data_IF_615331600628
#
_entry.id   IF_615331600628
#
_cell.length_a   1.000
_cell.length_b   1.000
_cell.length_c   1.000
_cell.angle_alpha   90.00
_cell.angle_beta   90.00
_cell.angle_gamma   90.00
#
_symmetry.space_group_name_H-M   'P 1'
#
loop_
_entity.id
_entity.type
_entity.pdbx_description
1 polymer ?
#
# COMPACT_ATOMS: atom_id res chain seq x y z
N UNK A 1 -69.75 -10.16 12.58
CA UNK A 1 -68.77 -10.17 11.56
C UNK A 1 -68.45 -8.78 11.74
N UNK A 2 -67.07 -8.06 12.23
CA UNK A 2 -66.50 -6.90 12.28
C UNK A 2 -65.08 -6.98 12.35
N UNK A 3 -64.45 -6.20 11.42
CA UNK A 3 -63.52 -6.12 10.90
C UNK A 3 -62.70 -4.35 11.30
N UNK A 4 -61.63 -5.12 12.75
CA UNK A 4 -60.80 -4.05 12.93
C UNK A 4 -59.49 -3.71 11.99
N UNK A 5 -59.83 -3.17 10.62
CA UNK A 5 -58.46 -2.45 10.49
C UNK A 5 -57.82 -1.50 11.36
N UNK A 6 -56.13 -1.82 11.54
CA UNK A 6 -55.19 -1.17 12.31
C UNK A 6 -54.45 -0.40 11.30
N UNK A 7 -54.72 0.81 11.96
CA UNK A 7 -53.92 2.15 11.28
C UNK A 7 -52.90 2.15 11.19
N UNK A 8 -52.37 2.35 9.74
CA UNK A 8 -50.77 2.25 9.49
C UNK A 8 -50.67 3.94 10.31
N UNK A 9 -50.23 4.08 11.23
CA UNK A 9 -49.46 5.99 11.01
C UNK A 9 -47.88 5.74 10.62
N UNK A 10 -47.63 7.02 9.43
CA UNK A 10 -46.58 7.34 8.76
C UNK A 10 -46.04 8.41 9.82
N UNK A 11 -44.44 8.05 10.21
CA UNK A 11 -43.68 8.51 10.84
C UNK A 11 -42.75 9.36 9.79
N UNK A 12 -43.03 10.54 9.43
CA UNK A 12 -41.93 11.61 9.02
C UNK A 12 -41.03 11.64 9.81
N UNK A 13 -39.48 11.37 9.18
CA UNK A 13 -38.26 12.15 9.93
C UNK A 13 -37.43 12.30 8.66
N UNK A 14 -38.30 13.51 8.21
CA UNK A 14 -37.24 14.73 7.66
C UNK A 14 -36.26 14.81 8.63
N UNK A 15 -34.73 14.50 8.50
CA UNK A 15 -33.54 14.70 9.29
C UNK A 15 -32.10 14.22 8.62
N UNK A 16 -32.19 15.10 7.84
CA UNK A 16 -30.51 15.63 8.07
C UNK A 16 -29.74 14.69 6.80
N UNK A 17 -29.33 15.19 5.40
CA UNK A 17 -27.89 15.70 5.15
C UNK A 17 -26.77 15.66 5.61
N UNK A 18 -26.26 14.81 5.63
CA UNK A 18 -24.66 15.02 6.49
C UNK A 18 -23.46 14.42 4.99
N UNK A 19 -23.64 15.12 4.19
CA UNK A 19 -22.12 15.17 3.20
C UNK A 19 -20.93 15.99 4.19
N UNK A 20 -20.10 15.26 4.99
CA UNK A 20 -19.25 15.62 5.39
C UNK A 20 -18.13 15.37 4.92
N UNK A 21 -17.78 16.47 4.35
CA UNK A 21 -16.71 16.03 3.25
C UNK A 21 -15.33 16.95 4.28
N UNK A 22 -14.50 15.81 4.96
CA UNK A 22 -13.36 16.27 5.67
C UNK A 22 -12.06 16.53 4.97
N UNK A 23 -11.09 17.63 4.74
CA UNK A 23 -10.37 17.15 3.78
C UNK A 23 -9.26 17.71 4.95
N UNK A 24 -8.42 16.26 4.70
CA UNK A 24 -7.50 16.37 6.06
C UNK A 24 -6.23 16.42 5.26
N UNK A 25 -5.81 18.00 5.31
CA UNK A 25 -4.26 18.68 4.66
C UNK A 25 -3.26 18.09 5.73
N UNK A 26 -2.40 17.41 6.01
CA UNK A 26 -1.41 17.21 6.45
C UNK A 26 0.06 18.01 5.69
N UNK A 27 0.07 19.15 6.40
CA UNK A 27 1.63 19.87 6.65
C UNK A 27 2.47 18.72 6.49
N UNK A 28 3.59 18.46 5.55
CA UNK A 28 4.92 17.53 5.90
C UNK A 28 5.29 18.73 5.07
N UNK A 29 6.80 19.60 5.32
CA UNK A 29 7.61 20.29 4.89
C UNK A 29 7.61 20.83 3.65
N UNK A 30 6.52 21.53 3.85
CA UNK A 30 6.39 22.96 2.95
C UNK A 30 5.42 22.07 0.85
N UNK A 31 5.26 20.93 1.12
CA UNK A 31 4.32 20.22 -0.03
C UNK A 31 2.75 19.83 0.58
N UNK A 32 1.39 20.93 0.22
CA UNK A 32 0.76 19.98 0.08
C UNK A 32 0.48 18.53 -0.45
N UNK A 33 0.44 17.57 0.43
CA UNK A 33 -0.11 16.42 0.02
C UNK A 33 -1.88 16.16 0.16
N UNK A 34 -2.69 16.14 -0.94
CA UNK A 34 -3.94 15.80 -1.11
C UNK A 34 -3.98 14.34 -0.35
N UNK A 35 -4.40 14.31 0.84
CA UNK A 35 -4.88 12.58 1.02
C UNK A 35 -5.77 12.49 0.64
N UNK A 36 -6.04 11.37 0.07
CA UNK A 36 -7.62 10.76 -0.88
C UNK A 36 -8.49 10.75 0.30
N UNK A 37 -9.77 10.23 -0.52
CA UNK A 37 -10.66 10.40 0.46
C UNK A 37 -10.90 8.97 1.50
N UNK A 38 -10.70 9.61 3.13
CA UNK A 38 -10.97 8.21 4.14
C UNK A 38 -12.06 7.55 3.94
N UNK A 39 -12.46 6.22 3.92
CA UNK A 39 -12.99 5.36 3.84
C UNK A 39 -13.55 5.59 5.56
N UNK A 40 -15.34 5.27 5.63
CA UNK A 40 -15.89 5.59 7.21
C UNK A 40 -15.74 3.98 7.84
N UNK A 41 -15.52 4.27 8.36
CA UNK A 41 -15.17 2.93 9.54
C UNK A 41 -16.99 2.98 10.33
N UNK A 42 -17.37 1.65 10.39
CA UNK A 42 -18.41 1.68 11.00
C UNK A 42 -18.41 0.81 12.40
N UNK A 43 -19.07 1.82 13.67
CA UNK A 43 -19.13 1.40 14.85
C UNK A 43 -19.02 -0.26 15.57
N UNK A 44 -18.38 -0.83 16.49
CA UNK A 44 -18.38 -1.80 16.88
C UNK A 44 -17.65 -3.31 16.27
N UNK A 45 -16.60 -3.25 15.19
CA UNK A 45 -15.61 -3.93 15.02
C UNK A 45 -14.28 -3.71 15.08
N UNK A 46 -13.53 -4.87 15.56
CA UNK A 46 -11.80 -5.11 16.04
C UNK A 46 -11.58 -4.52 14.89
N UNK A 47 -10.98 -3.47 14.48
CA UNK A 47 -10.08 -2.61 13.70
C UNK A 47 -9.09 -3.78 12.65
N UNK A 48 -9.43 -3.24 11.54
CA UNK A 48 -9.08 -4.39 10.67
C UNK A 48 -8.07 -3.48 10.27
N UNK A 49 -6.97 -4.08 10.42
CA UNK A 49 -5.90 -2.97 10.25
C UNK A 49 -4.51 -3.70 9.00
N UNK A 50 -4.56 -3.08 8.37
CA UNK A 50 -3.79 -3.70 6.76
C UNK A 50 -2.75 -3.07 6.64
N UNK A 51 -1.90 -3.20 7.45
CA UNK A 51 -0.24 -2.86 7.87
C UNK A 51 0.67 -3.99 7.81
N UNK A 52 1.80 -4.10 7.23
CA UNK A 52 3.03 -4.88 7.37
C UNK A 52 3.85 -5.51 6.17
N UNK A 53 4.13 -6.35 5.70
CA UNK A 53 4.67 -6.78 4.65
C UNK A 53 4.05 -7.97 4.01
N UNK A 54 3.94 -7.35 2.93
CA UNK A 54 3.01 -8.62 2.02
C UNK A 54 3.89 -9.14 1.27
N UNK A 55 3.46 -10.52 0.47
CA UNK A 55 4.24 -11.38 -0.32
C UNK A 55 3.36 -12.39 -1.45
N UNK A 56 3.75 -12.27 -2.31
CA UNK A 56 3.04 -13.49 -3.09
C UNK A 56 3.11 -13.15 -4.43
N UNK A 57 2.14 -13.26 -5.47
CA UNK A 57 2.43 -13.10 -6.98
C UNK A 57 0.68 -12.11 -7.75
N UNK A 58 1.64 -11.71 -8.64
CA UNK A 58 0.28 -11.85 -9.87
C UNK A 58 0.43 -12.54 -10.88
N UNK A 59 -0.64 -12.87 -10.97
CA UNK A 59 -0.94 -14.04 -12.45
C UNK A 59 -1.42 -13.03 -14.01
N UNK A 60 -0.55 -12.75 -14.46
CA UNK A 60 -1.19 -11.88 -15.62
C UNK A 60 -1.73 -12.91 -16.60
N UNK A 61 -2.90 -12.64 -17.38
CA UNK A 61 -4.16 -13.41 -17.96
C UNK A 61 -4.03 -12.61 -19.27
N UNK A 62 -4.40 -11.35 -19.36
CA UNK A 62 -4.57 -10.69 -20.86
C UNK A 62 -3.23 -9.42 -20.49
N UNK A 63 -2.64 -9.11 -21.96
CA UNK A 63 -3.36 -9.35 -23.27
C UNK A 63 -2.99 -10.90 -23.14
N UNK A 64 -1.70 -11.43 -23.07
CA UNK A 64 -1.79 -12.69 -22.94
C UNK A 64 -0.78 -13.50 -21.72
N UNK A 65 -1.17 -14.55 -21.71
CA UNK A 65 -0.50 -15.18 -20.01
C UNK A 65 0.59 -14.91 -20.51
N UNK A 66 1.12 -14.33 -19.27
CA UNK A 66 2.59 -14.45 -18.62
C UNK A 66 2.91 -15.14 -17.49
N UNK A 67 2.29 -15.99 -16.69
CA UNK A 67 2.53 -16.55 -16.01
C UNK A 67 2.11 -15.61 -14.54
N UNK A 68 3.28 -16.39 -13.24
CA UNK A 68 3.34 -15.61 -11.90
C UNK A 68 4.33 -14.74 -12.01
N UNK A 69 4.14 -13.13 -11.59
CA UNK A 69 5.28 -12.44 -11.24
C UNK A 69 5.01 -12.14 -10.01
N UNK A 70 6.50 -12.21 -9.27
CA UNK A 70 6.38 -11.95 -7.91
C UNK A 70 6.05 -10.64 -7.30
N UNK A 71 5.30 -10.43 -6.34
CA UNK A 71 5.03 -9.06 -5.91
C UNK A 71 5.00 -9.02 -4.55
N UNK A 72 6.33 -7.66 -3.96
CA UNK A 72 5.94 -8.01 -2.59
C UNK A 72 5.52 -6.17 -2.30
N UNK A 73 5.11 -5.86 -1.19
CA UNK A 73 4.49 -4.53 -0.86
C UNK A 73 5.32 -4.53 0.97
N UNK A 74 5.25 -3.19 0.82
CA UNK A 74 4.83 -2.89 2.49
C UNK A 74 3.61 -2.12 2.89
N UNK A 75 2.91 -2.06 3.27
CA UNK A 75 1.46 -1.17 3.60
C UNK A 75 1.72 -0.59 4.86
N UNK A 76 0.96 0.34 5.31
CA UNK A 76 0.49 1.39 6.19
C UNK A 76 -0.49 1.61 5.92
N UNK A 77 -1.38 1.41 7.19
CA UNK A 77 -2.93 1.79 7.26
C UNK A 77 -3.33 2.45 8.44
N UNK A 78 -3.82 3.89 7.95
CA UNK A 78 -4.27 4.39 8.89
C UNK A 78 -5.34 5.23 8.76
N UNK A 79 -6.52 4.26 9.69
CA UNK A 79 -7.93 4.68 9.63
C UNK A 79 -8.69 3.75 8.28
N UNK A 80 -8.27 2.79 7.75
CA UNK A 80 -8.65 2.62 6.46
C UNK A 80 -8.15 3.28 5.04
N UNK A 81 -7.31 4.62 5.35
CA UNK A 81 -6.40 5.24 4.44
C UNK A 81 -4.73 4.21 4.13
N UNK A 82 -5.03 3.44 3.17
CA UNK A 82 -3.34 3.02 2.82
C UNK A 82 -2.34 3.82 2.17
N UNK A 83 -0.89 3.74 2.81
CA UNK A 83 -0.31 4.01 1.84
C UNK A 83 1.16 3.24 2.12
N UNK A 84 2.23 3.20 1.16
CA UNK A 84 3.39 2.07 0.99
C UNK A 84 4.40 2.33 -0.28
N UNK A 85 4.68 1.09 -0.43
CA UNK A 85 5.98 1.05 -1.65
C UNK A 85 6.11 -0.40 -1.86
N UNK A 86 6.27 -0.85 -3.19
CA UNK A 86 6.73 -1.85 -3.75
C UNK A 86 8.02 -2.27 -3.17
N UNK A 87 8.26 -3.42 -2.36
CA UNK A 87 10.11 -4.10 -2.33
C UNK A 87 10.31 -4.36 -3.46
N UNK A 88 11.07 -3.38 -4.00
CA UNK A 88 11.97 -3.38 -5.74
C UNK A 88 12.94 -4.77 -5.45
N UNK A 89 13.14 -5.40 -4.21
CA UNK A 89 14.51 -6.26 -4.26
C UNK A 89 13.77 -7.75 -4.45
N UNK A 90 12.31 -7.67 -3.91
CA UNK A 90 11.19 -9.18 -3.90
C UNK A 90 10.50 -9.03 -5.30
N UNK A 91 10.04 -8.02 -6.29
CA UNK A 91 9.09 -7.71 -7.05
C UNK A 91 10.11 -7.70 -8.45
N UNK A 92 10.16 -8.78 -9.22
CA UNK A 92 11.15 -8.95 -10.74
C UNK A 92 10.55 -7.70 -11.47
N UNK A 93 9.41 -7.63 -11.69
CA UNK A 93 8.80 -6.32 -12.86
C UNK A 93 9.03 -4.98 -12.21
N UNK A 94 8.79 -4.73 -11.41
CA UNK A 94 8.37 -3.20 -10.47
C UNK A 94 9.58 -2.71 -10.27
N UNK A 95 10.68 -2.51 -11.44
CA UNK A 95 12.08 -1.74 -11.02
C UNK A 95 11.53 -0.13 -10.50
N UNK A 96 12.26 0.17 -9.66
CA UNK A 96 12.58 1.59 -8.58
C UNK A 96 11.28 1.75 -7.58
N UNK A 97 10.61 0.46 -7.16
CA UNK A 97 9.79 -0.33 -5.91
C UNK A 97 8.53 1.24 -5.64
N UNK A 98 7.68 1.53 -6.98
CA UNK A 98 6.94 2.34 -6.56
C UNK A 98 6.22 2.72 -5.16
N UNK A 99 6.20 3.77 -5.02
CA UNK A 99 5.25 4.03 -3.97
C UNK A 99 3.64 3.42 -4.53
N UNK A 100 2.81 4.15 -3.09
CA UNK A 100 1.13 3.72 -3.66
C UNK A 100 0.60 4.65 -2.49
N UNK A 101 -0.86 4.55 -2.83
CA UNK A 101 -2.05 4.87 -1.99
C UNK A 101 -3.34 4.06 -2.44
N UNK A 102 -4.29 3.91 -1.08
CA UNK A 102 -5.54 3.14 -1.15
C UNK A 102 -6.26 3.20 -0.09
N UNK A 103 -7.11 2.48 -0.37
CA UNK A 103 -8.11 2.79 0.84
C UNK A 103 -8.56 0.84 1.33
N UNK A 104 -9.46 0.74 2.10
CA UNK A 104 -10.15 0.01 2.94
C UNK A 104 -11.97 0.40 3.18
N UNK A 105 -12.29 -0.76 2.83
CA UNK A 105 -14.01 -0.57 3.19
C UNK A 105 -14.19 -1.69 3.67
N UNK A 106 -14.76 -1.56 5.08
CA UNK A 106 -14.94 -2.39 5.57
C UNK A 106 -16.53 -2.42 6.30
N UNK A 107 -17.35 -3.03 6.48
CA UNK A 107 -18.79 -3.40 7.01
C UNK A 107 -18.97 -4.05 7.33
N UNK A 108 -19.67 -4.50 8.69
CA UNK A 108 -20.34 -5.23 9.82
C UNK A 108 -20.79 -6.03 8.94
N UNK A 109 -21.12 -7.41 8.98
CA UNK A 109 -21.05 -8.94 7.81
C UNK A 109 -20.75 -8.93 6.57
N UNK A 110 -20.65 -8.40 6.32
CA UNK A 110 -19.34 -8.16 5.20
C UNK A 110 -17.93 -7.88 4.57
N UNK A 111 -17.78 -9.04 3.53
CA UNK A 111 -16.14 -9.16 3.64
C UNK A 111 -15.55 -7.91 3.43
N UNK A 112 -14.47 -7.65 3.99
CA UNK A 112 -14.03 -6.18 3.48
C UNK A 112 -13.16 -6.20 2.07
N UNK A 113 -13.46 -5.24 1.62
CA UNK A 113 -12.64 -4.81 0.33
C UNK A 113 -11.48 -3.81 0.30
N UNK A 114 -10.57 -3.66 -0.76
CA UNK A 114 -9.60 -2.38 -0.55
C UNK A 114 -9.49 -2.28 -1.93
N UNK A 115 -8.53 -1.01 -1.61
CA UNK A 115 -8.22 -0.43 -3.07
C UNK A 115 -6.76 -0.49 -3.14
N UNK A 116 -5.99 -0.49 -4.17
CA UNK A 116 -4.59 0.47 -3.85
C UNK A 116 -4.20 0.72 -5.29
N UNK A 117 -3.73 2.08 -5.58
CA UNK A 117 -3.13 2.77 -6.76
C UNK A 117 -2.04 2.76 -6.94
N UNK A 118 -1.34 2.30 -7.49
CA UNK A 118 0.24 2.83 -7.43
C UNK A 118 0.37 4.38 -8.49
N UNK A 119 1.65 5.26 -7.28
CA UNK A 119 1.96 6.52 -8.31
C UNK A 119 2.60 5.73 -9.51
N UNK A 120 3.08 6.92 -10.44
CA UNK A 120 3.05 6.31 -12.16
C UNK A 120 4.87 6.17 -11.89
N UNK A 121 5.22 5.22 -12.37
CA UNK A 121 7.30 4.92 -12.22
C UNK A 121 7.40 4.21 -14.07
N UNK A 122 8.64 4.58 -14.11
CA UNK A 122 9.11 4.62 -15.21
C UNK A 122 10.19 3.66 -15.26
N UNK A 123 10.32 3.05 -16.07
CA UNK A 123 11.69 1.99 -16.64
C UNK A 123 11.69 1.72 -17.51
N UNK A 124 13.12 0.86 -18.36
CA UNK A 124 13.30 0.76 -19.19
C UNK A 124 13.32 -0.86 -19.97
N UNK A 125 12.50 -1.32 -21.14
CA UNK A 125 12.13 -2.00 -21.68
C UNK A 125 12.68 -2.66 -22.84
N UNK A 126 13.29 -3.53 -23.33
CA UNK A 126 14.31 -3.66 -24.55
C UNK A 126 14.48 -1.93 -25.12
N UNK A 127 15.36 -1.36 -24.53
CA UNK A 127 15.95 0.24 -24.32
C UNK A 127 15.11 0.97 -25.01
N UNK A 128 13.80 1.19 -24.76
CA UNK A 128 12.41 1.88 -24.79
C UNK A 128 12.45 1.89 -23.39
N UNK A 129 12.11 3.57 -23.22
CA UNK A 129 11.28 3.98 -21.84
C UNK A 129 9.71 4.01 -21.52
N UNK A 130 9.51 3.27 -20.67
CA UNK A 130 8.09 2.88 -20.72
C UNK A 130 7.55 3.76 -19.22
N UNK A 131 6.88 4.03 -19.21
CA UNK A 131 6.01 4.79 -17.89
C UNK A 131 4.78 3.46 -17.59
N UNK A 132 4.67 3.11 -16.50
CA UNK A 132 3.47 2.19 -15.93
C UNK A 132 2.82 2.46 -15.04
N UNK A 133 1.88 2.29 -14.21
CA UNK A 133 0.85 2.21 -13.18
C UNK A 133 -0.20 1.30 -13.10
N UNK A 134 0.03 0.26 -11.88
CA UNK A 134 -0.98 -0.91 -11.39
C UNK A 134 -2.06 -0.26 -10.53
N UNK A 135 -2.90 -0.82 -10.34
CA UNK A 135 -3.97 -1.07 -9.81
C UNK A 135 -4.26 -2.29 -9.27
N UNK A 136 -4.61 -2.51 -8.01
CA UNK A 136 -4.87 -3.59 -7.15
C UNK A 136 -6.65 -3.57 -6.42
N UNK A 137 -7.45 -4.21 -7.10
CA UNK A 137 -9.12 -4.13 -6.16
C UNK A 137 -9.04 -5.71 -5.45
N UNK A 138 -9.47 -5.85 -4.15
CA UNK A 138 -9.48 -7.32 -3.85
C UNK A 138 -10.28 -7.04 -2.64
N UNK A 139 -10.49 -8.47 -2.16
CA UNK A 139 -10.73 -8.88 -0.67
C UNK A 139 -9.61 -8.98 0.44
N UNK A 140 -10.27 -8.37 1.65
CA UNK A 140 -9.17 -8.36 2.50
C UNK A 140 -9.94 -9.68 3.89
N UNK A 141 -8.77 -10.90 3.81
CA UNK A 141 -9.15 -12.13 4.24
C UNK A 141 -8.42 -12.71 5.13
N UNK A 142 -8.75 -13.54 6.14
CA UNK A 142 -8.27 -14.07 7.33
C UNK A 142 -7.38 -12.84 8.71
N UNK A 143 -8.09 -12.06 8.58
CA UNK A 143 -8.04 -10.99 9.69
C UNK A 143 -6.73 -10.16 9.02
N UNK A 144 -7.02 -9.83 7.56
CA UNK A 144 -5.45 -9.13 6.62
C UNK A 144 -4.51 -9.56 6.65
N UNK A 145 -4.36 -11.08 6.98
CA UNK A 145 -3.28 -11.56 6.79
C UNK A 145 -3.20 -11.84 4.96
N UNK A 146 -4.83 -12.07 4.57
CA UNK A 146 -4.60 -12.44 3.23
C UNK A 146 -5.32 -11.40 2.18
N UNK A 147 -4.65 -10.55 1.24
CA UNK A 147 -5.42 -10.14 0.28
C UNK A 147 -5.08 -10.60 -0.72
N UNK A 148 -6.46 -10.90 -2.16
CA UNK A 148 -6.53 -11.34 -3.46
C UNK A 148 -7.32 -10.55 -3.71
N UNK A 149 -7.55 -10.33 -5.00
CA UNK A 149 -8.37 -9.79 -5.65
C UNK A 149 -7.98 -10.19 -7.16
N UNK A 150 -8.23 -8.22 -7.91
CA UNK A 150 -7.88 -8.39 -9.17
C UNK A 150 -6.53 -6.95 -9.55
N UNK A 151 -5.83 -7.55 -10.75
CA UNK A 151 -4.32 -6.52 -10.94
C UNK A 151 -5.09 -6.26 -12.46
N UNK A 152 -4.85 -4.89 -12.32
CA UNK A 152 -4.85 -4.03 -13.83
C UNK A 152 -3.67 -2.96 -14.28
N UNK A 153 -2.91 -2.97 -14.76
CA UNK A 153 -1.79 -2.04 -15.30
C UNK A 153 -1.73 -1.54 -16.40
N UNK A 154 -1.47 -0.28 -16.24
CA UNK A 154 -1.57 0.44 -17.75
C UNK A 154 -0.09 0.56 -18.26
N UNK A 155 0.50 -0.31 -19.52
CA UNK A 155 1.46 0.66 -19.86
C UNK A 155 1.65 1.46 -21.00
N UNK A 156 2.16 2.81 -20.73
CA UNK A 156 2.54 3.48 -22.19
C UNK A 156 3.95 3.59 -22.36
N UNK A 157 4.47 4.02 -23.87
CA UNK A 157 5.43 4.51 -24.48
C UNK A 157 6.24 2.50 -24.62
N UNK A 158 5.47 1.86 -24.66
CA UNK A 158 5.72 0.35 -25.28
C UNK A 158 4.93 -0.20 -26.76
N UNK A 159 3.99 0.35 -27.03
CA UNK A 159 3.57 0.46 -28.17
C UNK A 159 2.59 1.73 -28.46
N UNK A 160 2.31 1.91 -29.74
CA UNK A 160 1.79 3.01 -30.11
C UNK A 160 0.37 3.21 -29.27
N UNK A 161 -0.31 2.78 -28.74
CA UNK A 161 -1.33 2.96 -27.80
C UNK A 161 -0.90 2.17 -26.32
N UNK A 162 -1.50 2.53 -25.27
CA UNK A 162 -1.23 2.13 -24.64
C UNK A 162 -1.78 0.96 -24.06
N UNK A 163 -0.93 0.05 -23.30
CA UNK A 163 -1.29 -1.40 -23.16
C UNK A 163 -1.85 -1.80 -21.52
N UNK A 164 -3.30 -1.97 -21.94
CA UNK A 164 -3.83 -2.61 -20.63
C UNK A 164 -3.52 -4.24 -20.49
N UNK A 165 -2.63 -4.54 -18.96
CA UNK A 165 -2.89 -5.99 -18.68
C UNK A 165 -3.25 -6.12 -17.72
N UNK A 166 -4.29 -7.21 -17.81
CA UNK A 166 -4.96 -7.78 -16.39
C UNK A 166 -4.59 -8.91 -16.13
N UNK A 167 -4.88 -9.07 -14.66
CA UNK A 167 -4.39 -10.54 -13.70
C UNK A 167 -5.23 -10.51 -12.70
N UNK A 168 -4.96 -11.98 -11.91
CA UNK A 168 -5.19 -11.85 -10.42
C UNK A 168 -3.79 -11.93 -9.81
N UNK A 169 -4.24 -11.42 -8.16
CA UNK A 169 -3.43 -11.44 -7.16
C UNK A 169 -3.74 -12.31 -6.02
N UNK A 170 -2.66 -12.83 -5.18
CA UNK A 170 -3.12 -13.82 -4.28
C UNK A 170 -1.49 -12.54 -3.63
N UNK A 171 -1.45 -12.18 -2.32
CA UNK A 171 -0.45 -11.58 -1.36
C UNK A 171 -0.68 -11.95 -0.17
N UNK A 172 0.60 -12.61 1.28
CA UNK A 172 -0.04 -13.63 2.13
C UNK A 172 1.27 -11.89 3.04
N UNK A 173 0.51 -12.43 4.53
CA UNK A 173 1.55 -11.43 4.84
C UNK A 173 2.50 -12.44 5.70
N UNK A 174 4.00 -12.73 5.83
CA UNK A 174 4.80 -13.54 6.21
C UNK A 174 4.43 -13.17 7.60
N UNK A 175 4.94 -14.58 8.22
CA UNK A 175 4.84 -14.71 9.34
C UNK A 175 5.71 -14.00 10.21
N UNK A 176 5.87 -13.00 11.35
CA UNK A 176 6.80 -12.12 11.55
C UNK A 176 7.58 -10.92 11.06
N UNK A 177 6.63 -10.70 10.03
CA UNK A 177 6.73 -9.69 9.23
C UNK A 177 5.94 -8.02 10.16
N UNK A 178 6.52 -7.61 10.61
CA UNK A 178 6.33 -6.38 11.34
C UNK A 178 6.88 -5.05 10.21
N UNK A 179 6.36 -4.20 10.33
CA UNK A 179 6.36 -2.96 9.06
C UNK A 179 7.79 -2.32 9.57
N UNK A 180 9.13 -2.53 9.23
CA UNK A 180 10.22 -1.47 9.91
C UNK A 180 9.81 -0.56 9.12
N UNK A 181 9.62 0.71 10.62
CA UNK A 181 9.60 1.90 10.58
C UNK A 181 10.50 2.10 8.87
N UNK A 182 10.01 3.51 8.35
CA UNK A 182 10.68 4.20 7.53
C UNK A 182 11.83 4.66 7.91
N UNK A 183 13.54 4.64 7.77
CA UNK A 183 14.88 4.94 8.59
C UNK A 183 14.47 6.22 8.10
N UNK A 184 15.03 6.69 9.52
CA UNK A 184 15.21 7.76 9.17
C UNK A 184 16.28 8.61 8.65
N UNK A 185 17.00 9.62 8.15
CA UNK A 185 17.60 10.35 7.01
C UNK A 185 19.30 9.38 7.81
N UNK A 186 19.42 8.63 6.65
CA UNK A 186 20.25 7.34 6.62
C UNK A 186 21.92 8.23 7.28
N UNK A 187 22.39 9.06 8.64
CA UNK A 187 23.31 9.42 8.69
C UNK A 187 24.20 8.44 9.29
N UNK A 188 25.59 7.35 8.56
CA UNK A 188 26.08 6.50 8.18
C UNK A 188 26.93 6.57 9.77
N UNK A 189 26.05 5.57 10.59
CA UNK A 189 27.09 5.06 11.94
C UNK A 189 28.25 3.74 11.37
N UNK A 190 28.66 4.01 11.17
CA UNK A 190 30.32 2.88 11.24
C UNK A 190 29.86 2.23 12.44
N UNK A 191 29.59 0.89 12.05
CA UNK A 191 29.71 -0.43 12.68
C UNK A 191 31.41 -0.11 13.31
N UNK A 192 31.55 -0.59 14.07
CA UNK A 192 32.24 -0.57 14.94
C UNK A 192 32.67 -2.35 15.57
N UNK A 193 32.97 -3.25 15.35
CA UNK A 193 33.11 -4.66 15.84
C UNK A 193 34.47 -4.43 15.82
N UNK A 194 35.45 -4.42 16.59
CA UNK A 194 35.99 -5.40 17.84
C UNK A 194 36.02 -5.67 19.01
N UNK A 195 36.06 -6.42 19.72
CA UNK A 195 36.23 -6.90 20.73
C UNK A 195 38.12 -7.64 21.11
N UNK A 196 38.51 -6.13 21.61
CA UNK A 196 40.04 -6.69 21.85
C UNK A 196 40.23 -6.27 23.01
N UNK A 197 40.76 -7.58 23.72
CA UNK A 197 41.13 -7.71 24.83
C UNK A 197 42.10 -6.97 25.49
N UNK A 198 41.77 -6.22 26.99
CA UNK A 198 42.74 -4.89 27.76
C UNK A 198 44.67 -5.19 27.44
N UNK A 199 45.06 -4.55 26.69
CA UNK A 199 46.24 -3.77 27.65
C UNK A 199 46.44 -2.32 27.11
N UNK A 200 46.91 -1.47 27.84
CA UNK A 200 46.81 0.00 27.47
C UNK A 200 48.49 0.11 27.64
N UNK A 201 48.96 1.43 26.42
CA UNK A 201 50.11 2.44 26.23
C UNK A 201 49.50 3.04 24.83
N UNK A 202 49.46 4.47 24.69
CA UNK A 202 49.68 5.82 24.22
C UNK A 202 48.74 6.03 22.96
N UNK A 203 48.14 7.34 23.29
CA UNK A 203 47.21 8.12 21.89
C UNK A 203 47.90 7.76 20.47
N UNK A 204 47.70 7.23 19.56
CA UNK A 204 48.52 8.09 18.09
C UNK A 204 47.02 8.58 17.52
N UNK A 205 47.83 10.21 17.25
CA UNK A 205 46.81 10.80 16.18
C UNK A 205 46.82 10.10 15.08
N UNK A 206 45.44 10.42 14.44
CA UNK A 206 45.60 10.32 13.05
C UNK A 206 45.01 11.24 12.74
N UNK A 207 45.30 11.70 11.46
CA UNK A 207 44.63 13.01 10.52
C UNK A 207 43.71 12.23 9.42
N UNK A 208 42.76 13.08 9.18
CA UNK A 208 42.26 12.82 7.91
C UNK A 208 42.19 13.33 6.76
N UNK A 209 42.86 13.07 5.57
CA UNK A 209 43.13 13.99 4.24
C UNK A 209 41.78 13.71 3.35
N UNK A 210 40.68 14.88 3.18
CA UNK A 210 39.38 14.60 2.41
C UNK A 210 40.12 15.25 0.84
N UNK A 211 39.83 14.16 -0.12
CA UNK A 211 40.12 14.95 -1.53
C UNK A 211 38.74 15.60 -2.34
N UNK A 212 38.57 16.22 -2.66
CA UNK A 212 37.65 17.09 -3.50
C UNK A 212 37.22 16.12 -4.58
#
# INVERSE_FOLDING_TARGET
MNIKQRRIHPLSIVGLLAAITLLAATLLDGRMVTAGPAAQLAAGAEPLVVTGSYAGSVTVSEPAPLGALDLALSVSDTGGALSGQVNAARTQVFLGGPTFTGSVTASQGITPTFRIDSAVFAGVVSGRSVQRQFTLVGEVLNGANILRGQYTETITGFTPHPLLVTGKFLLVRPNGSRALPPDGPNTPTATATATATTNPVTPATATATATA
#
